data_IF_873787275073
#
_entry.id   IF_873787275073
#
_cell.length_a   1.000
_cell.length_b   1.000
_cell.length_c   1.000
_cell.angle_alpha   90.00
_cell.angle_beta   90.00
_cell.angle_gamma   90.00
#
_symmetry.space_group_name_H-M   'P 1'
#
loop_
_entity.id
_entity.type
_entity.pdbx_description
1 polymer ?
#
# COMPACT_ATOMS: atom_id res chain seq x y z
N UNK A 1 5.05 -41.85 32.13
CA UNK A 1 4.73 -40.65 31.23
C UNK A 1 4.68 -39.65 31.42
N UNK A 2 6.53 -39.28 30.94
CA UNK A 2 7.42 -38.26 31.88
C UNK A 2 8.00 -37.65 29.96
N UNK A 3 8.25 -38.13 29.19
CA UNK A 3 9.04 -37.37 28.35
C UNK A 3 8.24 -36.53 26.82
N UNK A 4 6.65 -36.30 27.12
CA UNK A 4 5.62 -35.56 26.24
C UNK A 4 5.68 -34.27 26.64
N UNK A 5 6.09 -33.14 27.94
CA UNK A 5 6.36 -32.36 28.02
C UNK A 5 7.19 -31.43 27.13
N UNK A 6 8.23 -31.93 27.35
CA UNK A 6 9.53 -30.90 26.42
C UNK A 6 9.42 -31.18 24.91
N UNK A 7 8.54 -32.19 24.22
CA UNK A 7 8.53 -32.19 22.79
C UNK A 7 7.44 -31.25 22.51
N UNK A 8 6.37 -31.02 23.13
CA UNK A 8 5.45 -29.72 23.43
C UNK A 8 5.83 -28.76 23.50
N UNK A 9 7.09 -28.45 24.63
CA UNK A 9 6.64 -26.53 24.66
C UNK A 9 7.97 -26.72 23.18
N UNK A 10 8.60 -27.72 22.69
CA UNK A 10 9.89 -27.70 21.94
C UNK A 10 8.67 -27.01 19.78
N UNK A 11 8.27 -28.07 20.18
CA UNK A 11 6.79 -27.70 18.75
C UNK A 11 6.06 -26.27 19.19
N UNK A 12 5.33 -25.85 20.41
CA UNK A 12 4.55 -24.48 20.65
C UNK A 12 5.81 -23.54 20.20
N UNK A 13 7.30 -23.63 20.77
CA UNK A 13 7.95 -22.23 20.66
C UNK A 13 8.60 -22.51 18.99
N UNK A 14 8.67 -23.61 18.22
CA UNK A 14 8.92 -23.81 16.84
C UNK A 14 8.08 -22.87 16.01
N UNK A 15 6.70 -23.22 16.37
CA UNK A 15 5.69 -22.27 15.54
C UNK A 15 5.38 -21.32 16.07
N UNK A 16 5.09 -20.48 17.38
CA UNK A 16 5.38 -19.74 17.73
C UNK A 16 6.49 -18.60 16.90
N UNK A 17 7.74 -19.20 16.71
CA UNK A 17 8.84 -18.40 16.17
C UNK A 17 9.00 -18.68 14.82
N UNK A 18 7.97 -19.84 13.75
CA UNK A 18 7.89 -19.68 12.56
C UNK A 18 6.43 -18.62 12.20
N UNK A 19 5.53 -18.47 12.72
CA UNK A 19 4.47 -17.19 12.99
C UNK A 19 5.32 -16.11 13.15
N UNK A 20 6.16 -15.96 13.57
CA UNK A 20 6.73 -14.18 13.78
C UNK A 20 7.96 -14.30 12.42
N UNK A 21 8.56 -15.29 12.43
CA UNK A 21 8.94 -15.09 10.87
C UNK A 21 8.33 -15.17 9.61
N UNK A 22 7.13 -15.38 9.26
CA UNK A 22 6.17 -15.44 8.47
C UNK A 22 5.65 -13.82 8.79
N UNK A 23 5.11 -13.57 9.70
CA UNK A 23 4.45 -12.09 9.86
C UNK A 23 5.70 -10.99 9.70
N UNK A 24 7.04 -11.81 10.66
CA UNK A 24 7.89 -9.83 10.00
C UNK A 24 8.38 -10.00 9.00
N UNK A 25 8.30 -10.99 7.71
CA UNK A 25 8.80 -10.92 6.75
C UNK A 25 8.10 -10.75 5.60
N UNK A 26 6.43 -10.59 5.92
CA UNK A 26 5.62 -10.06 4.70
C UNK A 26 5.77 -8.99 3.57
N UNK A 27 6.13 -7.94 3.87
CA UNK A 27 6.91 -6.94 3.20
C UNK A 27 8.04 -7.27 2.58
N UNK A 28 8.84 -7.87 2.94
CA UNK A 28 10.63 -8.28 1.95
C UNK A 28 10.18 -9.35 0.96
N UNK A 29 8.92 -9.64 0.85
CA UNK A 29 8.11 -10.45 -0.05
C UNK A 29 7.69 -10.11 -1.43
N UNK A 30 7.59 -8.22 -1.68
CA UNK A 30 7.78 -7.77 -2.81
C UNK A 30 9.04 -7.02 -2.95
N UNK A 31 9.19 -6.86 -4.13
CA UNK A 31 10.18 -6.31 -4.62
C UNK A 31 10.99 -4.70 -4.24
N UNK A 32 12.06 -4.31 -4.01
CA UNK A 32 12.51 -3.26 -3.72
C UNK A 32 12.05 -1.84 -4.80
N UNK A 33 11.60 -0.76 -4.50
CA UNK A 33 11.05 0.13 -5.74
C UNK A 33 12.25 0.59 -6.20
N UNK A 34 11.91 0.73 -7.68
CA UNK A 34 13.00 1.52 -8.73
C UNK A 34 12.46 1.92 -9.58
N UNK A 35 13.39 2.94 -9.51
CA UNK A 35 13.02 4.39 -10.77
C UNK A 35 12.55 4.11 -12.47
N UNK A 36 13.33 3.28 -12.43
CA UNK A 36 13.27 2.29 -14.31
C UNK A 36 12.04 1.52 -14.01
N UNK A 37 11.94 0.76 -13.47
CA UNK A 37 10.49 0.38 -13.01
C UNK A 37 9.71 0.78 -13.00
N UNK A 38 9.47 1.90 -12.75
CA UNK A 38 8.16 2.65 -11.61
C UNK A 38 8.35 3.97 -13.31
N UNK A 39 9.12 4.23 -14.22
CA UNK A 39 8.66 5.07 -15.14
C UNK A 39 8.16 3.85 -16.79
N UNK A 40 8.59 2.98 -16.57
CA UNK A 40 8.12 1.51 -17.38
C UNK A 40 6.80 1.58 -17.38
N UNK A 41 6.62 0.67 -16.20
CA UNK A 41 4.79 0.88 -15.48
C UNK A 41 3.87 1.78 -15.61
N UNK A 42 4.58 2.80 -15.26
CA UNK A 42 3.52 4.23 -15.59
C UNK A 42 3.79 4.63 -17.28
N UNK A 43 4.86 4.50 -17.68
CA UNK A 43 4.58 4.29 -19.37
C UNK A 43 3.10 3.38 -20.26
N UNK A 44 3.66 2.26 -19.14
CA UNK A 44 2.77 1.39 -19.77
C UNK A 44 1.29 1.44 -19.26
N UNK A 45 1.23 2.37 -18.33
CA UNK A 45 -0.24 2.35 -17.69
C UNK A 45 -0.84 3.90 -18.78
N UNK A 46 0.01 4.68 -18.83
CA UNK A 46 -0.81 5.76 -19.67
C UNK A 46 -0.96 5.51 -21.33
N UNK A 47 -0.02 4.38 -21.78
CA UNK A 47 -0.68 3.66 -22.74
C UNK A 47 -1.91 2.96 -23.16
N UNK A 48 -2.08 2.60 -22.18
CA UNK A 48 -3.62 1.65 -22.00
C UNK A 48 -4.61 2.38 -22.27
N UNK A 49 -4.07 3.76 -21.71
CA UNK A 49 -5.59 4.92 -22.00
C UNK A 49 -6.54 4.89 -21.25
N UNK A 50 -6.46 4.15 -19.78
CA UNK A 50 -7.39 4.47 -18.87
C UNK A 50 -7.43 5.30 -18.74
N UNK A 51 -8.80 6.06 -19.02
CA UNK A 51 -9.29 7.22 -18.17
C UNK A 51 -10.65 7.54 -17.41
N UNK A 52 -11.12 6.52 -16.92
CA UNK A 52 -12.55 5.76 -16.65
C UNK A 52 -11.92 4.99 -15.68
N UNK A 53 -12.26 5.05 -14.00
CA UNK A 53 -12.10 3.58 -13.23
C UNK A 53 -12.49 4.63 -11.85
N UNK A 54 -12.61 3.22 -11.19
CA UNK A 54 -12.99 3.73 -9.49
C UNK A 54 -11.52 2.94 -8.88
N UNK A 55 -11.34 3.26 -7.88
CA UNK A 55 -9.74 2.75 -7.43
C UNK A 55 -10.20 2.83 -5.76
N UNK A 56 -10.17 1.79 -4.99
CA UNK A 56 -9.97 1.64 -3.45
C UNK A 56 -8.67 1.57 -2.65
N UNK A 57 -8.09 2.50 -2.27
CA UNK A 57 -6.50 2.65 -1.49
C UNK A 57 -7.04 2.89 -0.49
N UNK A 58 -6.42 1.12 0.46
CA UNK A 58 -6.05 1.27 2.26
C UNK A 58 -5.08 1.90 2.48
N UNK A 59 -4.76 3.21 3.12
CA UNK A 59 -3.34 3.12 3.97
C UNK A 59 -3.47 2.39 5.28
N UNK A 60 -2.71 2.48 5.85
CA UNK A 60 -2.56 2.07 6.92
C UNK A 60 -1.18 2.80 7.55
N UNK A 61 -1.07 3.68 8.70
CA UNK A 61 0.08 4.60 9.13
C UNK A 61 -0.06 4.25 10.59
N UNK A 62 1.01 4.54 11.42
CA UNK A 62 1.15 3.86 12.35
C UNK A 62 0.15 3.01 13.08
N UNK A 63 -0.83 3.38 14.06
CA UNK A 63 -2.07 2.93 14.69
C UNK A 63 -3.16 2.98 14.08
N UNK A 64 -3.16 3.64 12.71
CA UNK A 64 -4.31 4.26 12.11
C UNK A 64 -4.58 3.30 10.67
N UNK A 65 -5.72 3.17 9.97
CA UNK A 65 -6.32 2.70 8.70
C UNK A 65 -7.56 3.25 8.34
N UNK A 66 -7.00 3.95 6.58
CA UNK A 66 -8.06 4.51 6.26
C UNK A 66 -8.53 3.80 4.88
N UNK A 67 -9.71 3.96 4.47
CA UNK A 67 -10.23 3.59 3.26
C UNK A 67 -10.36 4.39 2.03
N UNK A 68 -9.84 4.94 1.07
CA UNK A 68 -10.16 5.71 -0.12
C UNK A 68 -10.93 5.37 -1.27
N UNK A 69 -11.90 5.31 -1.57
CA UNK A 69 -12.70 5.34 -2.89
C UNK A 69 -12.52 6.34 -3.54
N UNK A 70 -11.97 6.31 -4.47
CA UNK A 70 -11.89 7.67 -5.99
C UNK A 70 -12.08 7.36 -7.34
N UNK A 71 -13.06 7.73 -7.41
CA UNK A 71 -13.69 7.48 -8.63
C UNK A 71 -13.29 8.92 -10.08
N UNK A 72 -12.36 8.05 -10.97
CA UNK A 72 -12.15 9.25 -12.09
C UNK A 72 -12.52 8.95 -13.63
N UNK A 73 -13.30 10.20 -14.29
CA UNK A 73 -13.77 10.18 -15.43
C UNK A 73 -13.04 11.05 -15.94
N UNK A 74 -12.63 10.56 -17.20
CA UNK A 74 -12.12 11.66 -18.55
C UNK A 74 -10.46 11.91 -17.91
N UNK A 75 -9.77 11.19 -16.59
CA UNK A 75 -8.48 11.72 -16.20
C UNK A 75 -8.86 12.44 -14.81
N UNK A 76 -9.97 12.88 -14.44
CA UNK A 76 -10.30 13.81 -13.37
C UNK A 76 -11.54 13.25 -12.50
N UNK A 77 -10.83 13.50 -10.98
CA UNK A 77 -11.51 13.15 -9.73
C UNK A 77 -13.08 13.28 -9.67
N UNK A 78 -13.88 12.59 -9.91
CA UNK A 78 -15.46 13.09 -10.32
C UNK A 78 -15.89 12.98 -8.45
N UNK A 79 -15.55 12.13 -7.98
CA UNK A 79 -16.41 11.17 -6.58
C UNK A 79 -15.21 11.08 -6.13
N UNK A 80 -14.80 11.57 -4.56
CA UNK A 80 -14.14 10.74 -3.44
C UNK A 80 -14.61 10.69 -2.15
N UNK A 81 -14.21 9.08 -1.45
CA UNK A 81 -14.76 9.15 -0.34
C UNK A 81 -13.26 9.00 0.76
N UNK A 82 -14.04 8.63 2.01
CA UNK A 82 -12.75 8.64 3.17
C UNK A 82 -13.91 7.78 4.27
N UNK A 83 -12.97 6.49 4.59
CA UNK A 83 -13.53 5.71 6.08
C UNK A 83 -12.30 5.46 6.60
N UNK A 84 -12.49 5.66 7.91
CA UNK A 84 -11.90 5.24 8.77
C UNK A 84 -11.68 3.86 9.38
N UNK A 85 -11.00 3.00 10.11
CA UNK A 85 -11.37 1.77 10.48
C UNK A 85 -11.07 1.87 12.10
N UNK A 86 -12.14 1.80 13.12
CA UNK A 86 -12.25 2.26 14.14
C UNK A 86 -12.65 0.68 15.21
N UNK A 87 -11.81 0.09 15.71
CA UNK A 87 -11.89 -1.10 15.93
C UNK A 87 -11.73 -2.41 15.31
N UNK A 88 -12.60 -3.34 14.51
CA UNK A 88 -12.92 -3.64 13.59
C UNK A 88 -13.66 -3.57 12.28
N UNK A 89 -14.28 -1.95 12.49
CA UNK A 89 -15.20 -1.68 11.55
C UNK A 89 -14.98 -0.03 11.22
N UNK A 90 -15.42 -0.40 9.56
CA UNK A 90 -15.47 1.15 9.02
C UNK A 90 -16.05 2.04 9.91
N UNK A 91 -15.88 3.05 9.38
CA UNK A 91 -16.77 4.38 9.75
C UNK A 91 -17.82 4.60 8.31
N UNK A 92 -18.43 5.27 8.32
CA UNK A 92 -19.43 5.55 7.14
C UNK A 92 -18.52 6.29 6.28
N UNK A 93 -18.52 6.52 4.46
CA UNK A 93 -17.78 7.04 4.02
C UNK A 93 -17.90 8.38 4.10
N UNK A 94 -17.18 9.38 4.13
CA UNK A 94 -16.95 10.84 4.12
C UNK A 94 -16.62 11.65 2.98
N UNK A 95 -17.32 12.03 2.31
CA UNK A 95 -17.09 12.96 0.86
C UNK A 95 -15.63 13.34 1.29
N UNK A 96 -14.77 13.73 0.30
CA UNK A 96 -13.53 14.62 0.52
C UNK A 96 -13.15 15.10 -0.72
N UNK A 97 -12.42 16.32 -0.55
CA UNK A 97 -12.45 17.66 -1.96
C UNK A 97 -11.36 16.49 -2.75
N UNK A 98 -11.50 17.08 -4.29
CA UNK A 98 -10.55 16.46 -5.43
C UNK A 98 -8.90 16.47 -4.88
N UNK A 99 -8.59 17.55 -4.97
CA UNK A 99 -7.38 17.71 -4.43
C UNK A 99 -6.57 16.77 -3.95
N UNK A 100 -7.22 16.67 -2.81
CA UNK A 100 -6.87 15.50 -1.53
C UNK A 100 -7.01 14.19 -2.46
N UNK A 101 -7.72 13.55 -3.04
CA UNK A 101 -8.24 12.48 -3.63
C UNK A 101 -7.51 11.99 -5.04
N UNK A 102 -7.13 13.15 -5.16
CA UNK A 102 -5.61 12.86 -6.38
C UNK A 102 -4.36 12.24 -5.86
N UNK A 103 -4.42 12.35 -4.91
CA UNK A 103 -3.22 11.70 -4.24
C UNK A 103 -3.51 9.97 -4.51
N UNK A 104 -4.60 9.34 -4.36
CA UNK A 104 -5.05 7.99 -3.96
C UNK A 104 -5.34 7.81 -5.50
N UNK A 105 -5.11 8.94 -6.58
CA UNK A 105 -5.38 8.09 -8.11
C UNK A 105 -4.49 7.09 -8.46
N UNK A 106 -4.60 6.36 -9.86
CA UNK A 106 -3.24 5.78 -10.21
C UNK A 106 -1.96 6.62 -10.60
N UNK A 107 -2.21 7.48 -11.10
CA UNK A 107 -0.96 8.82 -11.04
C UNK A 107 -0.49 9.53 -9.84
N UNK A 108 -1.51 9.77 -9.02
CA UNK A 108 -1.39 9.81 -8.05
C UNK A 108 -0.42 8.80 -6.77
N UNK A 109 -0.22 7.57 -7.18
CA UNK A 109 0.42 6.45 -6.42
C UNK A 109 1.56 6.20 -7.25
N UNK A 110 1.93 6.77 -8.26
CA UNK A 110 3.26 6.54 -9.09
C UNK A 110 4.23 7.82 -8.81
N UNK A 111 3.07 9.29 -8.31
CA UNK A 111 3.85 10.72 -7.96
C UNK A 111 4.42 9.98 -6.53
N UNK A 112 3.62 9.68 -5.61
CA UNK A 112 4.28 9.12 -4.39
C UNK A 112 5.26 8.26 -4.57
N UNK A 113 5.09 7.55 -5.10
CA UNK A 113 6.49 6.45 -4.69
C UNK A 113 7.55 7.12 -5.21
N UNK A 114 7.52 8.09 -6.81
CA UNK A 114 8.62 9.08 -7.36
C UNK A 114 9.40 10.04 -6.08
N UNK A 115 8.65 10.38 -5.29
CA UNK A 115 8.87 11.89 -4.43
C UNK A 115 9.73 10.24 -3.21
N UNK A 116 9.16 9.71 -3.04
CA UNK A 116 9.85 8.80 -1.71
C UNK A 116 11.25 8.19 -2.12
N UNK A 117 11.29 7.63 -3.04
CA UNK A 117 12.35 7.46 -3.75
C UNK A 117 13.21 8.64 -4.14
N UNK A 118 13.31 9.73 -4.31
CA UNK A 118 13.80 10.64 -4.25
C UNK A 118 14.52 11.40 -3.27
N UNK A 119 13.90 11.34 -2.19
CA UNK A 119 14.05 11.71 -1.07
C UNK A 119 15.31 11.33 -0.06
N UNK A 120 14.96 9.84 -0.54
CA UNK A 120 16.37 9.37 0.33
C UNK A 120 16.35 8.92 1.53
N UNK A 121 15.18 9.25 2.64
CA UNK A 121 14.69 9.81 3.51
C UNK A 121 14.54 8.41 4.62
N UNK A 122 14.11 7.42 3.75
CA UNK A 122 13.91 5.73 4.09
C UNK A 122 14.74 4.93 4.04
N UNK A 123 14.61 3.58 5.38
CA UNK A 123 15.05 2.86 5.14
C UNK A 123 14.79 1.77 3.96
N UNK A 124 13.83 1.33 3.45
CA UNK A 124 13.33 0.65 2.74
C UNK A 124 12.31 1.32 2.03
N UNK A 125 11.83 1.26 0.42
CA UNK A 125 11.27 1.79 0.01
C UNK A 125 10.36 0.47 -1.12
N UNK A 126 9.33 -0.44 -0.73
CA UNK A 126 8.88 -1.82 -1.49
C UNK A 126 7.82 -1.58 -2.43
N UNK A 127 7.52 -2.27 -3.71
CA UNK A 127 6.43 -1.88 -4.33
C UNK A 127 6.05 -3.34 -5.06
N UNK A 128 4.66 -3.35 -4.81
CA UNK A 128 3.66 -4.68 -6.08
C UNK A 128 3.50 -4.23 -7.43
N UNK A 129 3.96 -4.13 -8.60
CA UNK A 129 3.24 -3.80 -9.78
C UNK A 129 2.57 -4.48 -11.04
N UNK A 130 2.55 -6.01 -10.00
CA UNK A 130 2.12 -7.58 -10.94
C UNK A 130 0.73 -7.48 -11.56
N UNK A 131 -0.08 -5.90 -12.07
CA UNK A 131 -0.86 -5.96 -12.38
C UNK A 131 -0.99 -5.48 -14.07
N UNK A 132 -2.27 -6.19 -14.84
CA UNK A 132 -2.37 -5.35 -16.01
C UNK A 132 -3.60 -4.78 -16.69
N UNK A 133 -3.55 -3.14 -16.54
CA UNK A 133 -2.08 -2.81 -16.95
C UNK A 133 -1.40 -2.85 -15.50
N UNK A 134 -0.25 -2.46 -15.50
CA UNK A 134 0.74 -2.21 -14.87
C UNK A 134 0.78 -0.71 -13.95
N UNK A 135 0.46 -0.92 -12.21
CA UNK A 135 0.06 0.29 -11.22
C UNK A 135 0.74 0.30 -9.85
N UNK A 136 0.60 0.49 -9.41
CA UNK A 136 0.89 0.91 -7.64
C UNK A 136 0.33 0.06 -6.91
N UNK A 137 -0.11 -1.82 -7.31
CA UNK A 137 -0.97 -1.80 -6.38
C UNK A 137 -0.47 -2.43 -4.81
N UNK A 138 0.69 -2.26 -4.47
CA UNK A 138 0.91 -2.43 -3.14
C UNK A 138 2.61 -1.55 -3.14
N UNK A 139 2.22 -0.93 -1.96
CA UNK A 139 3.07 0.27 -1.79
C UNK A 139 3.74 -0.06 -0.04
N UNK A 140 5.26 -0.40 -0.09
CA UNK A 140 5.94 -0.33 1.75
C UNK A 140 6.53 1.06 1.95
N UNK A 141 6.41 2.04 2.65
CA UNK A 141 7.08 2.95 2.55
C UNK A 141 7.79 2.54 4.34
N UNK A 142 9.15 2.00 4.01
CA UNK A 142 10.38 1.49 5.65
C UNK A 142 9.67 2.78 6.36
N UNK A 143 10.76 2.81 7.43
CA UNK A 143 10.84 3.89 8.94
C UNK A 143 11.56 5.19 8.05
N UNK A 144 11.36 6.51 8.08
CA UNK A 144 12.31 7.34 8.29
C UNK A 144 13.46 7.40 9.00
N UNK A 145 14.31 7.84 8.76
CA UNK A 145 15.66 8.31 9.16
C UNK A 145 15.95 9.50 9.98
N UNK A 146 15.54 9.88 11.17
CA UNK A 146 15.63 10.62 11.88
C UNK A 146 17.13 10.60 12.90
N UNK A 147 17.45 11.70 13.00
CA UNK A 147 19.39 11.76 13.90
C UNK A 147 19.97 10.04 13.58
N UNK A 148 19.98 9.78 12.72
CA UNK A 148 20.88 8.28 12.74
C UNK A 148 19.93 7.01 13.03
N UNK A 149 18.38 7.15 13.60
CA UNK A 149 17.79 5.99 14.10
C UNK A 149 16.42 6.10 13.21
N UNK A 150 16.03 4.58 13.06
CA UNK A 150 15.51 4.70 12.07
C UNK A 150 13.80 4.60 13.09
N UNK A 151 13.05 5.59 12.75
CA UNK A 151 11.25 6.13 13.63
C UNK A 151 10.28 4.94 12.97
N UNK A 152 10.45 4.12 13.66
CA UNK A 152 9.18 2.84 13.17
C UNK A 152 7.86 3.33 12.94
N UNK A 153 7.50 4.53 13.84
CA UNK A 153 6.31 5.29 13.37
C UNK A 153 5.98 5.71 12.48
N UNK A 154 7.21 5.99 11.90
CA UNK A 154 6.50 6.59 10.33
C UNK A 154 6.06 5.81 9.23
N UNK A 155 6.41 4.62 9.08
CA UNK A 155 5.99 3.43 8.30
C UNK A 155 4.54 3.82 7.87
N UNK A 156 4.91 3.94 6.71
CA UNK A 156 3.00 3.58 5.93
C UNK A 156 3.06 2.84 4.93
N UNK A 157 1.42 2.01 4.89
CA UNK A 157 1.33 0.98 3.76
C UNK A 157 0.25 1.46 2.71
N UNK A 158 0.08 1.27 1.68
CA UNK A 158 -0.84 1.52 0.73
C UNK A 158 -1.11 0.40 -0.01
N UNK A 159 -2.33 -0.20 -0.16
CA UNK A 159 -2.88 -1.15 -0.69
C UNK A 159 -3.94 -1.02 -1.60
N UNK A 160 -3.75 -1.43 -2.98
CA UNK A 160 -5.07 -0.95 -3.78
C UNK A 160 -5.91 -2.38 -3.51
N UNK A 161 -6.93 -1.96 -3.13
CA UNK A 161 -7.73 -3.73 -2.57
C UNK A 161 -8.88 -3.83 -3.66
N UNK A 162 -9.13 -2.54 -4.56
CA UNK A 162 -10.04 -2.87 -5.49
C UNK A 162 -9.60 -1.80 -6.84
N UNK A 163 -10.10 -2.53 -8.07
CA UNK A 163 -9.82 -1.48 -9.04
C UNK A 163 -10.83 -1.41 -10.07
N UNK A 164 -11.70 -1.24 -10.43
CA UNK A 164 -13.02 -1.61 -11.59
C UNK A 164 -12.68 0.09 -12.75
N UNK A 165 -12.33 -0.54 -13.39
CA UNK A 165 -12.47 0.18 -14.96
C UNK A 165 -13.89 0.20 -15.04
N UNK A 166 -14.19 1.65 -15.69
CA UNK A 166 -15.61 2.54 -15.88
C UNK A 166 -15.70 1.91 -17.87
N UNK A 167 -17.42 2.20 -17.50
CA UNK A 167 -16.99 2.81 -19.22
C UNK A 167 -17.12 4.03 -19.56
N UNK A 168 -16.92 4.54 -20.68
CA UNK A 168 -16.73 5.70 -21.11
C UNK A 168 -18.34 6.50 -21.13
N UNK A 169 -18.47 7.32 -20.42
CA UNK A 169 -19.98 8.17 -20.28
C UNK A 169 -20.58 8.42 -21.68
#
# INVERSE_FOLDING_TARGET
MRKIIPILLFVLGFSAFLIYVLYANRERRFPEANMTRLNDAETQWYAAGIQHYQITVEVEFAAERRRHIVTVQNGQVTEATLSYLVGETWTPPEPVGAEFAGEFTVPGLFNALRFELNQRQREDVRVDMNVSPAYPRYMYFGPVWLEGEPMASSEARFTVVAFVPLSAP
#
